data_IF_475522872480
#
_entry.id   IF_475522872480
#
_cell.length_a   1.000
_cell.length_b   1.000
_cell.length_c   1.000
_cell.angle_alpha   90.00
_cell.angle_beta   90.00
_cell.angle_gamma   90.00
#
_symmetry.space_group_name_H-M   'P 1'
#
loop_
_entity.id
_entity.type
_entity.pdbx_description
1 polymer ?
#
# COMPACT_ATOMS: atom_id res chain seq x y z
N UNK A 1 29.79 -4.27 -12.45
CA UNK A 1 28.49 -4.44 -12.35
C UNK A 1 27.88 -3.81 -10.44
N UNK A 2 26.92 -2.97 -10.71
CA UNK A 2 26.68 -2.36 -9.17
C UNK A 2 26.01 -3.39 -8.53
N UNK A 3 26.10 -3.55 -7.30
CA UNK A 3 24.79 -4.49 -6.55
C UNK A 3 23.86 -3.56 -6.59
N UNK A 4 22.44 -3.77 -7.28
CA UNK A 4 21.69 -2.67 -6.73
C UNK A 4 21.11 -3.52 -5.43
N UNK A 5 21.21 -2.37 -4.33
CA UNK A 5 20.86 -2.13 -2.68
C UNK A 5 19.53 -2.57 -2.63
N UNK A 6 18.98 -3.59 -2.26
CA UNK A 6 18.14 -4.36 -2.28
C UNK A 6 16.93 -3.07 -1.33
N UNK A 7 16.39 -2.29 -1.88
CA UNK A 7 15.64 -1.25 -1.00
C UNK A 7 13.90 -1.90 -1.63
N UNK A 8 13.19 -1.93 0.31
CA UNK A 8 11.80 -2.41 0.37
C UNK A 8 10.81 -1.33 0.94
N UNK A 9 10.37 -0.86 0.49
CA UNK A 9 9.15 0.03 1.09
C UNK A 9 7.78 -0.89 1.89
N UNK A 10 7.51 -0.74 2.84
CA UNK A 10 6.56 -1.04 3.32
C UNK A 10 4.97 -0.28 3.95
N UNK A 11 3.70 -1.33 4.22
CA UNK A 11 2.84 -0.05 4.41
C UNK A 11 1.96 -0.90 4.66
N UNK A 12 1.04 -0.67 5.79
CA UNK A 12 0.04 -0.97 6.56
C UNK A 12 -1.56 -1.09 6.16
N UNK A 13 -1.62 -0.14 5.62
CA UNK A 13 -2.46 0.43 4.46
C UNK A 13 -2.99 -0.40 3.53
N UNK A 14 -4.22 -1.30 3.64
CA UNK A 14 -4.81 -1.94 2.54
C UNK A 14 -5.16 -1.76 1.45
N UNK A 15 -5.18 -0.32 1.08
CA UNK A 15 -5.88 0.15 -0.07
C UNK A 15 -4.64 0.69 -0.91
N UNK A 16 -3.71 1.26 0.35
CA UNK A 16 -2.79 1.61 -1.09
C UNK A 16 -1.64 0.85 -1.10
N UNK A 17 -1.79 -0.64 -0.55
CA UNK A 17 -1.10 -1.98 -0.83
C UNK A 17 -1.20 -2.17 -1.90
N UNK A 18 -2.74 -2.17 -2.13
CA UNK A 18 -3.70 -2.90 -3.50
C UNK A 18 -3.02 -1.64 -4.85
N UNK A 19 -3.01 -0.74 -4.57
CA UNK A 19 -2.71 0.16 -5.18
C UNK A 19 -1.30 0.34 -6.10
N UNK A 20 0.18 -0.16 -5.32
CA UNK A 20 0.60 -0.20 -5.48
C UNK A 20 1.38 -1.82 -6.09
N UNK A 21 0.58 -2.52 -5.87
CA UNK A 21 0.58 -3.82 -6.68
C UNK A 21 -0.08 -3.40 -7.78
N UNK A 22 -0.97 -2.72 -8.00
CA UNK A 22 -2.22 -2.33 -9.48
C UNK A 22 -0.83 -1.76 -10.44
N UNK A 23 -0.23 -0.87 -9.92
CA UNK A 23 0.90 0.09 -10.37
C UNK A 23 2.34 -0.90 -10.61
N UNK A 24 2.23 -2.00 -10.87
CA UNK A 24 3.68 -2.77 -10.68
C UNK A 24 4.44 -3.53 -9.82
N UNK A 25 4.30 -3.02 -8.49
CA UNK A 25 5.15 -3.26 -7.82
C UNK A 25 5.34 -4.33 -6.98
N UNK A 26 6.04 -5.63 -7.10
CA UNK A 26 5.84 -6.80 -6.71
C UNK A 26 5.95 -6.85 -4.95
N UNK A 27 5.31 -7.02 -4.64
CA UNK A 27 5.00 -7.66 -3.43
C UNK A 27 6.36 -8.68 -2.87
N UNK A 28 6.68 -8.47 -2.17
CA UNK A 28 7.67 -9.59 -1.78
C UNK A 28 6.97 -10.69 -0.64
N UNK A 29 6.47 -10.12 0.67
CA UNK A 29 5.77 -10.27 1.58
C UNK A 29 5.10 -9.79 2.48
N UNK A 30 4.18 -10.62 3.44
CA UNK A 30 3.85 -9.63 4.19
C UNK A 30 3.92 -10.08 5.74
N UNK A 31 4.05 -8.89 6.77
CA UNK A 31 4.56 -9.44 7.94
C UNK A 31 3.43 -8.91 9.01
N UNK A 32 3.88 -9.05 10.20
CA UNK A 32 3.17 -7.98 11.58
C UNK A 32 4.41 -7.22 12.06
N UNK A 33 3.37 -5.90 11.95
CA UNK A 33 4.75 -5.05 12.45
C UNK A 33 4.29 -4.90 14.21
N UNK A 34 4.85 -3.87 15.02
CA UNK A 34 5.41 -4.25 16.43
C UNK A 34 3.68 -4.11 17.03
N UNK A 35 2.82 -3.63 16.31
CA UNK A 35 1.34 -3.62 16.95
C UNK A 35 0.53 -4.63 16.61
N UNK A 36 0.92 -6.06 15.57
CA UNK A 36 0.19 -7.05 15.45
C UNK A 36 -0.79 -6.58 13.90
N UNK A 37 0.10 -5.49 13.64
CA UNK A 37 -1.09 -5.44 12.37
C UNK A 37 -0.37 -5.91 10.85
N UNK A 38 -1.15 -6.14 9.95
CA UNK A 38 -0.56 -6.98 8.84
C UNK A 38 0.27 -6.03 8.12
N UNK A 39 1.55 -5.52 7.75
CA UNK A 39 1.99 -4.80 6.95
C UNK A 39 2.58 -6.03 5.57
N UNK A 40 2.38 -4.84 4.48
CA UNK A 40 2.58 -5.53 2.94
C UNK A 40 4.07 -4.92 2.47
N UNK A 41 5.20 -5.70 2.31
CA UNK A 41 6.66 -5.46 1.66
C UNK A 41 6.68 -5.49 0.31
N UNK A 42 7.02 -4.49 -0.21
CA UNK A 42 7.38 -4.26 -1.42
C UNK A 42 8.74 -4.02 -2.28
N UNK A 43 8.97 -4.64 -2.89
CA UNK A 43 10.84 -4.23 -3.87
C UNK A 43 10.42 -2.75 -4.46
N UNK A 44 11.26 -1.95 -3.78
CA UNK A 44 11.58 -0.84 -4.68
C UNK A 44 12.50 -0.15 -4.62
N UNK A 45 13.20 -1.26 -5.75
CA UNK A 45 14.46 -1.36 -6.02
C UNK A 45 14.79 -0.06 -7.22
N UNK A 46 13.55 0.38 -7.11
CA UNK A 46 13.39 1.45 -8.63
C UNK A 46 12.89 3.09 -8.01
N UNK A 47 12.86 2.68 -6.66
CA UNK A 47 12.87 4.41 -6.00
C UNK A 47 11.64 5.37 -6.31
N UNK A 48 10.29 4.18 -6.55
CA UNK A 48 9.15 4.70 -7.22
C UNK A 48 7.90 5.03 -6.23
N UNK A 49 8.42 3.99 -4.96
CA UNK A 49 7.68 3.80 -3.82
C UNK A 49 6.77 4.96 -3.38
N UNK A 50 7.58 6.10 -3.78
CA UNK A 50 7.21 7.54 -2.27
C UNK A 50 6.25 8.53 -3.61
N UNK A 51 6.47 8.12 -5.23
CA UNK A 51 6.03 8.89 -5.70
C UNK A 51 4.77 8.00 -5.59
N UNK A 52 4.32 6.94 -6.09
CA UNK A 52 3.43 6.29 -6.35
C UNK A 52 2.83 6.27 -4.49
N UNK A 53 2.95 6.78 -3.98
CA UNK A 53 2.20 7.20 -2.29
C UNK A 53 1.50 8.04 -2.38
N UNK A 54 2.54 9.24 -3.17
CA UNK A 54 1.83 10.68 -3.56
C UNK A 54 0.51 10.80 -4.38
N UNK A 55 0.61 10.05 -5.67
CA UNK A 55 -0.23 9.56 -6.68
C UNK A 55 -1.37 9.05 -6.00
N UNK A 56 -1.15 7.79 -5.18
CA UNK A 56 -2.40 7.36 -4.49
C UNK A 56 -3.25 8.53 -4.05
N UNK A 57 -2.41 9.50 -2.98
CA UNK A 57 -3.17 10.53 -2.23
C UNK A 57 -4.06 11.65 -3.20
N UNK A 58 -3.58 11.68 -4.10
CA UNK A 58 -4.45 12.40 -5.02
C UNK A 58 -5.14 11.66 -6.45
N UNK A 59 -5.14 10.36 -6.26
CA UNK A 59 -6.57 9.16 -6.96
C UNK A 59 -7.37 9.15 -6.41
N UNK A 60 -8.46 8.84 -7.53
CA UNK A 60 -9.87 8.48 -7.30
C UNK A 60 -9.73 7.17 -6.64
N UNK A 61 -8.33 6.26 -6.47
CA UNK A 61 -8.71 5.45 -5.56
C UNK A 61 -8.77 5.43 -4.33
N UNK A 62 -7.99 6.52 -3.42
CA UNK A 62 -8.09 7.01 -2.20
C UNK A 62 -9.51 7.51 -2.23
N UNK A 63 -10.49 8.37 -2.76
CA UNK A 63 -11.41 8.69 -2.63
C UNK A 63 -12.27 7.45 -2.53
N UNK A 64 -12.29 6.79 -3.49
CA UNK A 64 -13.19 5.54 -3.66
C UNK A 64 -13.29 5.11 -2.34
N UNK A 65 -11.68 4.36 -1.77
CA UNK A 65 -11.64 3.89 -0.93
C UNK A 65 -12.27 4.36 0.60
N UNK A 66 -12.19 5.77 0.30
CA UNK A 66 -13.29 6.60 1.79
C UNK A 66 -14.31 6.14 1.72
N UNK A 67 -14.87 6.25 0.54
CA UNK A 67 -16.74 5.97 0.16
C UNK A 67 -16.80 5.08 0.21
N UNK A 68 -15.82 3.59 -0.09
CA UNK A 68 -16.09 2.60 0.59
C UNK A 68 -16.20 2.09 2.06
N UNK A 69 -14.96 2.76 2.85
CA UNK A 69 -15.49 2.86 4.28
C UNK A 69 -16.45 3.15 5.05
N UNK A 70 -17.10 4.36 4.61
CA UNK A 70 -18.23 5.01 4.76
C UNK A 70 -19.52 3.84 4.65
N UNK A 71 -19.96 3.63 3.47
CA UNK A 71 -20.79 2.78 3.35
C UNK A 71 -20.87 1.28 4.25
N UNK A 72 -19.73 0.56 4.18
CA UNK A 72 -19.55 -0.33 5.55
C UNK A 72 -19.56 0.29 6.85
N UNK A 73 -19.52 1.41 7.17
CA UNK A 73 -19.99 2.16 8.86
C UNK A 73 -21.40 2.10 8.70
N UNK A 74 -21.79 2.17 7.43
CA UNK A 74 -23.56 2.31 7.29
C UNK A 74 -24.40 0.92 7.28
N UNK A 75 -23.60 -0.27 6.70
CA UNK A 75 -24.27 -1.63 6.99
C UNK A 75 -23.63 -2.28 7.80
N UNK A 76 -22.61 -1.95 8.67
CA UNK A 76 -22.09 -3.04 9.81
C UNK A 76 -22.05 -2.03 11.29
N UNK A 77 -23.29 -1.04 10.95
CA UNK A 77 -23.65 -0.48 12.11
C UNK A 77 -24.03 -1.63 13.22
N UNK A 78 -23.19 -1.75 14.11
CA UNK A 78 -23.62 -2.84 15.21
C UNK A 78 -22.46 -2.17 16.16
#
# INVERSE_FOLDING_TARGET
MAEKEKKETRTTDLALAAYLKLRGLRLLRTEKDEFDRTAFVFDDSMDVAELLKVEFANSECCKFDGELRHLKKLIFRS
#
